data_IF_217309838287
#
_entry.id   IF_217309838287
#
_cell.length_a   1.000
_cell.length_b   1.000
_cell.length_c   1.000
_cell.angle_alpha   90.00
_cell.angle_beta   90.00
_cell.angle_gamma   90.00
#
_symmetry.space_group_name_H-M   'P 1'
#
loop_
_entity.id
_entity.type
_entity.pdbx_description
1 polymer ?
#
# COMPACT_ATOMS: atom_id res chain seq x y z
N UNK A 1 24.72 39.51 -9.29
CA UNK A 1 25.65 38.07 -8.42
C UNK A 1 24.36 37.31 -7.56
N UNK A 2 24.02 36.46 -8.15
CA UNK A 2 22.69 35.21 -7.87
C UNK A 2 23.76 34.58 -7.22
N UNK A 3 23.14 34.55 -5.76
CA UNK A 3 23.29 33.29 -4.78
C UNK A 3 23.01 31.60 -5.40
N UNK A 4 23.71 30.53 -5.77
CA UNK A 4 23.01 29.32 -5.76
C UNK A 4 22.24 28.82 -4.71
N UNK A 5 20.86 28.38 -4.91
CA UNK A 5 20.17 27.90 -4.39
C UNK A 5 20.74 26.57 -3.81
N UNK A 6 21.07 26.14 -2.49
CA UNK A 6 21.49 25.34 -2.17
C UNK A 6 20.38 24.01 -2.69
N UNK A 7 21.18 22.74 -2.28
CA UNK A 7 20.52 21.28 -2.71
C UNK A 7 19.16 21.20 -1.80
N UNK A 8 17.57 21.36 -2.46
CA UNK A 8 16.53 21.20 -2.82
C UNK A 8 16.40 20.38 -0.95
N UNK A 9 15.35 21.23 -0.12
CA UNK A 9 14.57 20.30 0.84
C UNK A 9 14.37 19.53 0.30
N UNK A 10 14.15 17.94 0.65
CA UNK A 10 13.26 16.92 1.05
C UNK A 10 12.35 17.47 0.92
N UNK A 11 11.36 17.54 -0.49
CA UNK A 11 9.94 17.91 -0.08
C UNK A 11 9.20 16.74 0.48
N UNK A 12 8.76 16.00 1.53
CA UNK A 12 8.11 14.70 2.06
C UNK A 12 6.80 15.29 1.36
N UNK A 13 6.17 14.13 1.25
CA UNK A 13 4.74 14.32 1.04
C UNK A 13 4.39 14.81 2.50
N UNK A 14 2.93 15.69 1.80
CA UNK A 14 2.07 15.69 2.64
C UNK A 14 2.64 14.50 3.94
N UNK A 15 2.79 15.07 4.92
CA UNK A 15 3.16 13.60 5.86
C UNK A 15 1.48 13.07 6.88
N UNK A 16 1.61 12.09 6.41
CA UNK A 16 0.43 10.90 7.24
C UNK A 16 0.93 11.92 8.49
N UNK A 17 -0.68 12.29 8.96
CA UNK A 17 -0.39 12.85 10.07
C UNK A 17 -0.65 11.96 10.85
N UNK A 18 -0.94 10.55 10.83
CA UNK A 18 -1.18 9.69 11.78
C UNK A 18 0.01 8.77 11.96
N UNK A 19 1.00 8.39 10.95
CA UNK A 19 2.45 8.40 10.96
C UNK A 19 3.42 9.10 12.31
N UNK A 20 3.25 10.41 11.68
CA UNK A 20 3.70 11.31 13.05
C UNK A 20 3.74 10.47 14.52
N UNK A 21 2.60 10.06 15.07
CA UNK A 21 2.85 9.00 16.10
C UNK A 21 3.83 7.78 16.48
N UNK A 22 4.58 7.63 14.94
CA UNK A 22 5.59 6.39 15.36
C UNK A 22 6.52 6.73 14.41
N UNK A 23 7.78 7.31 15.50
CA UNK A 23 9.09 7.21 15.15
C UNK A 23 10.13 5.69 13.86
N UNK A 24 9.83 4.96 13.84
CA UNK A 24 10.08 3.66 13.22
C UNK A 24 9.17 3.74 11.65
N UNK A 25 7.78 3.88 11.69
CA UNK A 25 7.38 4.47 10.19
C UNK A 25 7.59 5.90 10.00
N UNK A 26 8.08 6.91 10.88
CA UNK A 26 8.48 7.94 9.97
C UNK A 26 9.82 7.73 9.31
N UNK A 27 10.50 7.28 9.98
CA UNK A 27 11.94 7.00 9.72
C UNK A 27 12.16 5.31 8.24
N UNK A 28 10.89 4.59 8.34
CA UNK A 28 11.13 3.96 6.90
C UNK A 28 10.37 4.55 6.01
N UNK A 29 8.98 5.72 6.31
CA UNK A 29 8.87 6.47 5.28
C UNK A 29 9.71 6.96 4.61
N UNK A 30 10.66 7.80 5.41
CA UNK A 30 12.03 8.54 5.04
C UNK A 30 13.32 7.55 3.73
N UNK A 31 13.44 6.22 4.42
CA UNK A 31 14.04 5.71 3.91
C UNK A 31 13.25 4.85 2.44
N UNK A 32 11.83 4.95 2.74
CA UNK A 32 11.28 4.44 1.15
C UNK A 32 11.29 5.89 0.28
N UNK A 33 11.08 6.82 0.59
CA UNK A 33 10.84 7.86 -0.63
C UNK A 33 12.49 8.20 -1.23
N UNK A 34 13.36 8.15 -0.67
CA UNK A 34 14.80 8.41 -1.28
C UNK A 34 15.35 6.94 -1.77
N UNK A 35 14.72 5.73 -1.77
CA UNK A 35 14.88 4.16 -2.36
C UNK A 35 15.58 4.72 -4.28
N UNK A 36 16.19 4.11 -4.50
CA UNK A 36 16.48 4.02 -5.81
C UNK A 36 16.86 2.80 -6.58
N UNK A 37 17.17 1.93 -5.65
CA UNK A 37 17.43 -0.08 -5.74
C UNK A 37 17.13 -0.18 -6.89
N UNK A 38 15.99 0.25 -7.95
CA UNK A 38 15.12 -0.78 -8.96
C UNK A 38 15.51 0.14 -10.04
N UNK A 39 16.80 0.38 -10.80
CA UNK A 39 16.57 1.45 -11.81
C UNK A 39 15.35 1.17 -12.98
N UNK A 40 15.21 0.28 -13.27
CA UNK A 40 13.86 0.11 -14.26
C UNK A 40 12.58 1.05 -13.65
N UNK A 41 12.18 0.65 -12.46
CA UNK A 41 11.30 1.33 -11.74
C UNK A 41 11.38 2.72 -11.48
N UNK A 42 12.68 3.07 -11.41
CA UNK A 42 13.67 5.01 -11.01
C UNK A 42 13.18 5.29 -12.22
N UNK A 43 13.85 5.05 -13.84
CA UNK A 43 13.53 4.96 -15.36
C UNK A 43 11.97 5.59 -15.42
N UNK A 44 11.24 4.28 -15.07
CA UNK A 44 9.83 4.55 -15.28
C UNK A 44 8.80 5.73 -14.83
N UNK A 45 9.09 5.48 -13.64
CA UNK A 45 8.05 6.45 -12.62
C UNK A 45 8.77 7.76 -13.01
N UNK A 46 9.83 8.14 -13.47
CA UNK A 46 10.64 9.87 -13.50
C UNK A 46 10.01 10.04 -14.74
N UNK A 47 10.22 9.00 -15.70
CA UNK A 47 9.79 9.24 -16.92
C UNK A 47 8.25 9.47 -17.26
N UNK A 48 6.96 8.93 -16.11
CA UNK A 48 5.68 8.98 -16.23
C UNK A 48 5.44 10.66 -15.68
N UNK A 49 5.95 10.71 -14.23
CA UNK A 49 6.22 12.05 -13.87
C UNK A 49 6.74 13.42 -14.56
N UNK A 50 7.91 13.16 -15.91
CA UNK A 50 7.90 14.06 -16.37
C UNK A 50 7.16 14.13 -18.13
N UNK A 51 6.80 12.91 -18.56
CA UNK A 51 5.71 13.12 -19.80
C UNK A 51 3.90 13.17 -18.91
N UNK A 52 3.88 12.96 -18.04
CA UNK A 52 2.27 13.20 -17.86
C UNK A 52 1.10 12.72 -18.35
N UNK A 53 -0.04 12.52 -17.67
CA UNK A 53 -0.94 12.09 -18.77
C UNK A 53 -1.87 13.61 -19.13
N UNK A 54 -2.14 13.23 -20.61
CA UNK A 54 -3.17 14.73 -20.92
C UNK A 54 -3.58 15.44 -19.99
N UNK A 55 -4.97 14.51 -19.68
CA UNK A 55 -5.79 15.08 -18.19
C UNK A 55 -5.39 15.34 -16.94
N UNK A 56 -3.97 15.23 -16.43
CA UNK A 56 -3.14 15.75 -15.27
C UNK A 56 -1.27 17.01 -15.77
N UNK A 57 -1.50 16.92 -16.86
CA UNK A 57 -0.68 18.49 -17.39
C UNK A 57 -0.10 19.27 -16.96
N UNK A 58 -1.11 19.34 -16.05
CA UNK A 58 -0.80 20.89 -15.08
C UNK A 58 -0.58 20.19 -13.80
N UNK A 59 -0.31 19.23 -13.12
CA UNK A 59 -0.35 18.74 -11.52
C UNK A 59 1.15 18.45 -11.88
N UNK A 60 1.62 18.54 -10.32
CA UNK A 60 2.78 18.18 -10.17
C UNK A 60 3.05 16.79 -9.40
N UNK A 61 3.74 15.83 -10.52
CA UNK A 61 3.64 14.04 -10.11
C UNK A 61 4.70 14.03 -9.10
N UNK A 62 4.31 13.43 -8.00
CA UNK A 62 5.43 12.88 -7.01
C UNK A 62 6.64 12.07 -7.58
N UNK A 63 6.34 11.18 -8.14
CA UNK A 63 6.95 10.60 -9.24
C UNK A 63 8.42 9.43 -8.35
N UNK A 64 8.40 9.71 -7.04
CA UNK A 64 9.06 8.95 -5.75
C UNK A 64 8.08 7.82 -5.52
N UNK A 65 9.20 6.56 -4.73
CA UNK A 65 8.57 5.66 -4.12
C UNK A 65 7.51 6.30 -3.11
N UNK A 66 6.21 5.08 -3.08
CA UNK A 66 5.53 5.88 -2.28
C UNK A 66 5.36 5.28 -0.89
N UNK A 67 5.50 5.64 0.14
CA UNK A 67 4.89 5.16 1.74
C UNK A 67 3.63 4.45 1.87
N UNK A 68 3.91 3.89 2.97
CA UNK A 68 2.23 3.03 3.53
C UNK A 68 1.80 4.51 4.19
N UNK A 69 0.05 4.61 4.35
CA UNK A 69 -0.65 5.41 4.34
C UNK A 69 -1.58 4.63 5.51
N UNK A 70 -1.72 5.76 6.74
CA UNK A 70 -3.13 5.38 7.91
C UNK A 70 -2.39 5.26 8.89
N UNK A 71 -3.42 4.76 9.99
CA UNK A 71 -3.09 4.64 11.41
C UNK A 71 -2.02 3.48 11.66
N UNK A 72 -0.84 4.72 12.64
CA UNK A 72 0.40 3.80 13.20
C UNK A 72 0.17 2.88 14.10
N UNK A 73 -0.97 2.71 14.53
CA UNK A 73 -1.81 1.84 15.82
C UNK A 73 -2.77 0.84 14.79
N UNK A 74 -2.16 0.82 13.83
CA UNK A 74 -3.43 0.18 12.99
C UNK A 74 -3.25 -1.70 13.07
N UNK A 75 -4.32 -2.41 13.60
CA UNK A 75 -4.91 -4.10 13.53
C UNK A 75 -5.02 -4.27 12.28
N UNK A 76 -5.00 -3.75 11.57
CA UNK A 76 -5.66 -4.11 10.16
C UNK A 76 -4.90 -3.57 9.46
N UNK A 77 -3.88 -4.56 8.42
CA UNK A 77 -3.11 -3.77 7.34
C UNK A 77 -3.43 -4.30 6.16
N UNK A 78 -3.51 -3.45 5.08
CA UNK A 78 -3.92 -3.92 3.85
C UNK A 78 -2.88 -3.40 3.28
N UNK A 79 -2.54 -5.22 2.40
CA UNK A 79 -1.48 -5.16 1.06
C UNK A 79 -2.11 -5.26 -0.28
N UNK A 80 -1.74 -4.39 -0.98
CA UNK A 80 -2.07 -4.30 -2.30
C UNK A 80 -0.79 -4.49 -3.17
N UNK A 81 -0.52 -4.10 -4.18
CA UNK A 81 0.27 -4.70 -5.64
C UNK A 81 1.60 -3.48 -5.81
N UNK A 82 1.46 -2.80 -6.30
CA UNK A 82 2.05 -1.22 -6.08
C UNK A 82 1.66 -0.17 -6.70
N UNK A 83 2.21 1.00 -6.40
CA UNK A 83 1.32 2.27 -6.93
C UNK A 83 1.12 2.54 -8.22
N UNK A 84 -0.08 2.97 -9.01
CA UNK A 84 -0.69 3.21 -10.26
C UNK A 84 0.53 4.36 -10.78
N UNK A 85 0.52 4.37 -12.14
CA UNK A 85 1.27 5.04 -13.00
C UNK A 85 0.78 6.37 -12.81
N UNK A 86 -0.43 6.88 -12.86
CA UNK A 86 -1.39 7.71 -12.79
C UNK A 86 -2.18 8.54 -11.34
N UNK A 87 -1.93 7.40 -10.60
CA UNK A 87 -2.32 6.99 -8.75
C UNK A 87 -1.28 7.57 -8.09
N UNK A 88 -0.96 6.89 -7.32
CA UNK A 88 -0.38 6.94 -6.14
C UNK A 88 1.42 7.38 -6.52
N UNK A 89 1.50 6.81 -8.05
CA UNK A 89 2.89 7.84 -8.23
C UNK A 89 2.29 9.12 -9.15
N UNK A 90 1.61 9.34 -9.21
CA UNK A 90 0.95 11.22 -9.18
C UNK A 90 1.05 12.34 -7.94
N UNK A 91 0.29 11.30 -6.83
CA UNK A 91 -0.43 12.38 -5.46
C UNK A 91 0.64 11.72 -4.76
N UNK A 92 1.30 10.52 -4.38
CA UNK A 92 2.50 10.25 -3.36
C UNK A 92 1.85 9.41 -2.34
N UNK A 93 0.69 9.21 -2.37
CA UNK A 93 -0.30 8.29 -1.50
C UNK A 93 -0.70 6.70 -2.10
N UNK A 94 -0.87 6.05 -1.43
CA UNK A 94 -1.01 4.65 -1.63
C UNK A 94 -2.75 4.70 -2.04
N UNK A 95 -2.85 4.09 -3.23
CA UNK A 95 -4.25 3.78 -3.98
C UNK A 95 -4.95 5.32 -3.99
N UNK A 96 -4.26 6.30 -4.24
CA UNK A 96 -5.20 7.82 -4.25
C UNK A 96 -4.95 8.59 -5.69
N UNK A 97 -6.14 8.96 -6.23
CA UNK A 97 -6.12 9.82 -7.43
C UNK A 97 -6.32 8.47 -8.70
N UNK A 98 -6.90 7.59 -8.39
CA UNK A 98 -7.50 6.37 -9.66
C UNK A 98 -8.70 5.70 -9.14
N UNK A 99 -9.22 4.85 -9.99
CA UNK A 99 -10.21 4.28 -9.76
C UNK A 99 -9.96 2.96 -8.91
N UNK A 100 -9.08 2.23 -8.33
CA UNK A 100 -8.74 1.26 -7.26
C UNK A 100 -8.87 2.23 -5.92
N UNK A 101 -8.27 3.61 -6.11
CA UNK A 101 -8.40 4.15 -4.38
C UNK A 101 -10.18 4.62 -4.29
N UNK A 102 -10.98 5.06 -5.38
CA UNK A 102 -12.13 5.22 -5.66
C UNK A 102 -12.93 4.18 -4.70
N UNK A 103 -12.79 2.94 -5.19
CA UNK A 103 -13.36 1.31 -4.87
C UNK A 103 -12.88 1.41 -3.83
N UNK A 104 -11.79 1.20 -2.98
CA UNK A 104 -11.25 1.03 -1.77
C UNK A 104 -12.22 1.77 -0.56
N UNK A 105 -11.88 3.01 -0.84
CA UNK A 105 -11.95 4.58 0.05
C UNK A 105 -12.92 4.10 0.28
N UNK A 106 -14.18 4.21 -0.90
CA UNK A 106 -15.21 4.33 -0.55
C UNK A 106 -15.76 2.88 -0.01
N UNK A 107 -15.46 1.71 -0.08
CA UNK A 107 -15.65 0.45 0.76
C UNK A 107 -15.25 0.74 2.27
N UNK A 108 -14.25 1.53 2.32
CA UNK A 108 -13.08 1.96 4.30
C UNK A 108 -14.13 2.34 4.67
N UNK A 109 -14.73 3.74 3.95
CA UNK A 109 -15.78 4.20 4.74
C UNK A 109 -17.02 4.04 4.93
N UNK A 110 -17.68 3.03 4.20
CA UNK A 110 -18.92 2.59 4.64
C UNK A 110 -18.67 1.18 5.42
N UNK A 111 -17.49 0.96 6.06
CA UNK A 111 -17.58 -0.03 7.14
C UNK A 111 -16.58 0.68 8.09
N UNK A 112 -16.61 2.18 8.16
CA UNK A 112 -15.95 3.25 9.51
C UNK A 112 -14.51 3.28 9.11
N UNK A 113 -13.84 2.39 8.38
CA UNK A 113 -12.56 2.63 8.55
C UNK A 113 -11.93 3.96 7.73
N UNK A 114 -12.28 4.55 7.01
CA UNK A 114 -11.84 5.63 6.70
C UNK A 114 -13.81 6.72 6.99
N UNK A 115 -12.56 8.37 7.09
CA UNK A 115 -13.76 9.37 7.78
C UNK A 115 -14.38 9.60 6.16
N UNK A 116 -13.63 9.86 4.91
CA UNK A 116 -14.53 10.06 3.66
C UNK A 116 -14.02 9.22 2.76
N UNK A 117 -15.41 8.86 1.77
CA UNK A 117 -15.34 7.75 0.50
C UNK A 117 -14.45 8.35 -0.55
N UNK A 118 -13.86 9.12 -0.51
CA UNK A 118 -12.78 9.88 -1.56
C UNK A 118 -11.54 10.10 -1.55
N UNK A 119 -10.93 9.76 -2.46
CA UNK A 119 -9.08 10.01 -2.10
C UNK A 119 -8.26 10.63 -3.47
N UNK A 120 -8.85 11.90 -3.20
CA UNK A 120 -8.06 12.62 -4.92
C UNK A 120 -6.53 12.94 -4.79
N UNK A 121 -5.75 13.21 -3.56
CA UNK A 121 -4.63 13.93 -3.72
C UNK A 121 -4.24 13.46 -2.31
N UNK A 122 -2.89 13.73 -2.15
CA UNK A 122 -2.16 13.17 -0.64
C UNK A 122 -3.07 14.02 0.55
N UNK A 123 -3.09 15.28 0.19
CA UNK A 123 -3.56 16.57 1.25
C UNK A 123 -5.42 16.76 1.28
N UNK A 124 -6.16 15.71 0.82
CA UNK A 124 -7.46 15.79 0.42
C UNK A 124 -7.99 15.88 2.19
N UNK A 125 -7.28 15.92 3.24
CA UNK A 125 -7.79 15.03 4.38
C UNK A 125 -8.74 13.92 4.86
N UNK A 126 -8.29 12.92 3.76
CA UNK A 126 -8.17 11.49 4.24
C UNK A 126 -7.59 10.85 5.16
N UNK A 127 -8.08 10.56 6.29
CA UNK A 127 -7.76 9.83 7.34
C UNK A 127 -8.43 8.60 8.04
N UNK A 128 -7.42 7.26 8.11
CA UNK A 128 -8.02 6.33 8.14
C UNK A 128 -7.56 5.70 10.02
N UNK A 129 -8.85 4.76 9.93
CA UNK A 129 -8.94 4.36 11.99
C UNK A 129 -8.94 2.85 11.33
N UNK A 130 -7.33 2.66 12.19
CA UNK A 130 -7.53 1.25 13.00
C UNK A 130 -6.88 0.50 11.28
N UNK A 131 -6.62 1.22 10.46
CA UNK A 131 -6.45 0.20 9.10
C UNK A 131 -5.02 1.32 8.99
N UNK A 132 -4.04 0.42 8.11
CA UNK A 132 -2.84 0.92 6.94
C UNK A 132 -3.02 0.26 5.77
N UNK A 133 -2.52 1.23 5.09
CA UNK A 133 -2.78 0.30 3.34
C UNK A 133 -1.25 0.42 3.39
N UNK A 134 -0.42 -0.19 2.49
CA UNK A 134 0.96 -0.72 1.97
C UNK A 134 0.41 -1.39 0.78
N UNK A 135 1.75 -2.17 0.33
CA UNK A 135 2.18 -2.51 -0.62
C UNK A 135 3.40 -3.49 -0.94
N UNK A 136 3.84 -4.41 -1.54
CA UNK A 136 4.67 -4.94 -1.64
C UNK A 136 6.07 -4.33 -2.68
N UNK A 137 5.51 -3.68 -3.47
CA UNK A 137 6.46 -2.63 -4.27
C UNK A 137 6.25 -1.12 -4.11
N UNK A 138 6.85 -0.24 -4.12
CA UNK A 138 6.58 1.33 -3.64
C UNK A 138 6.89 1.91 -4.64
N UNK A 139 7.48 1.82 -5.58
CA UNK A 139 7.39 2.36 -7.06
C UNK A 139 6.42 1.62 -8.00
N UNK A 140 5.76 2.75 -9.08
CA UNK A 140 4.86 2.38 -10.33
C UNK A 140 5.60 1.79 -11.31
N UNK A 141 5.39 -0.08 -11.38
CA UNK A 141 5.81 -0.47 -12.53
C UNK A 141 5.10 0.17 -13.67
N UNK A 142 6.12 -0.69 -14.78
CA UNK A 142 5.69 -0.44 -16.36
C UNK A 142 4.44 -2.10 -16.19
N UNK A 143 3.10 -1.25 -16.54
CA UNK A 143 2.06 -2.32 -17.07
C UNK A 143 1.76 -2.49 -15.62
N UNK A 144 1.92 -2.53 -14.95
CA UNK A 144 1.88 -2.56 -13.21
C UNK A 144 1.94 -3.71 -13.00
N UNK A 145 3.59 -4.36 -13.46
CA UNK A 145 3.84 -5.64 -13.45
C UNK A 145 5.44 -5.53 -12.89
N UNK A 146 5.97 -5.84 -11.24
CA UNK A 146 6.91 -5.69 -11.20
C UNK A 146 7.59 -6.90 -11.43
N UNK A 147 8.62 -6.91 -11.54
CA UNK A 147 9.47 -8.46 -11.87
C UNK A 147 10.13 -8.70 -10.59
N UNK A 148 10.30 -10.02 -10.13
CA UNK A 148 10.41 -11.05 -9.03
C UNK A 148 11.84 -10.39 -8.43
N UNK A 149 12.81 -10.00 -9.14
CA UNK A 149 13.53 -8.90 -7.94
C UNK A 149 13.46 -7.76 -8.23
N UNK A 150 12.69 -7.06 -8.41
CA UNK A 150 12.05 -5.87 -7.80
C UNK A 150 11.33 -6.01 -6.59
N UNK A 151 10.64 -6.68 -6.80
CA UNK A 151 9.56 -7.46 -5.58
C UNK A 151 10.64 -7.27 -4.18
N UNK A 152 11.83 -8.68 -4.73
CA UNK A 152 12.96 -8.90 -3.62
C UNK A 152 13.60 -7.74 -2.76
N UNK A 153 13.83 -6.92 -3.97
CA UNK A 153 14.70 -5.62 -3.70
C UNK A 153 13.76 -4.57 -2.45
N UNK A 154 12.43 -5.02 -3.00
CA UNK A 154 11.52 -3.88 -2.32
C UNK A 154 11.30 -4.39 -0.64
N UNK A 155 11.23 -5.64 -0.49
CA UNK A 155 10.36 -7.07 0.24
C UNK A 155 10.93 -6.45 1.66
N UNK A 156 12.33 -5.71 2.32
CA UNK A 156 12.46 -5.07 3.47
C UNK A 156 11.75 -3.76 4.26
N UNK A 157 11.26 -3.02 2.72
CA UNK A 157 10.15 -2.05 3.35
C UNK A 157 8.86 -2.41 3.66
N UNK A 158 8.15 -3.67 3.36
CA UNK A 158 7.39 -4.41 4.04
C UNK A 158 7.34 -4.89 5.06
N UNK A 159 8.78 -5.58 5.01
CA UNK A 159 9.02 -6.52 6.52
C UNK A 159 9.23 -5.40 7.62
N UNK A 160 9.47 -4.19 7.53
CA UNK A 160 9.68 -3.27 8.43
C UNK A 160 8.40 -2.63 8.87
N UNK A 161 7.61 -2.25 7.83
CA UNK A 161 6.39 -1.76 8.09
C UNK A 161 5.45 -3.08 9.01
N UNK A 162 5.55 -4.33 8.31
CA UNK A 162 5.02 -5.11 9.26
C UNK A 162 5.38 -4.96 10.69
N UNK A 163 6.73 -5.20 11.19
CA UNK A 163 7.29 -5.00 12.30
C UNK A 163 6.72 -3.73 13.09
N UNK A 164 6.79 -2.75 12.26
CA UNK A 164 6.30 -1.41 12.94
C UNK A 164 4.87 -1.51 13.06
N UNK A 165 3.87 -1.78 12.92
CA UNK A 165 2.85 -1.55 12.75
C UNK A 165 1.98 -2.55 13.43
N UNK A 166 2.91 -3.85 13.40
CA UNK A 166 2.27 -5.31 14.26
C UNK A 166 0.80 -5.65 14.32
N UNK A 167 0.34 -5.93 13.29
CA UNK A 167 -0.84 -5.97 13.09
C UNK A 167 -1.55 -7.45 13.30
N UNK A 168 -2.62 -7.93 13.48
CA UNK A 168 -3.54 -8.88 13.79
C UNK A 168 -3.58 -9.61 12.66
N UNK A 169 -4.52 -8.33 11.73
CA UNK A 169 -4.88 -9.10 10.48
C UNK A 169 -4.24 -8.46 8.98
N UNK A 170 -3.78 -8.97 8.34
CA UNK A 170 -3.44 -8.63 6.80
C UNK A 170 -4.80 -8.48 5.77
N UNK A 171 -5.11 -7.94 5.22
CA UNK A 171 -6.35 -7.65 3.80
C UNK A 171 -5.42 -8.17 2.55
N UNK A 172 -5.14 -9.00 2.10
CA UNK A 172 -4.11 -9.00 1.05
C UNK A 172 -4.94 -8.89 -0.43
N UNK A 173 -4.67 -7.72 -0.96
CA UNK A 173 -5.10 -7.87 -2.52
C UNK A 173 -4.07 -7.83 -3.81
N UNK A 174 -5.51 -9.60 -4.05
CA UNK A 174 -4.79 -10.50 -5.10
C UNK A 174 -3.71 -11.04 -4.42
N UNK A 175 -3.31 -11.72 -5.88
CA UNK A 175 -2.34 -13.12 -5.32
C UNK A 175 -0.36 -13.03 -5.39
N UNK A 176 -0.35 -11.87 -6.10
CA UNK A 176 0.43 -10.89 -5.78
C UNK A 176 1.28 -10.63 -4.76
N UNK A 177 0.31 -9.59 -4.42
CA UNK A 177 0.61 -9.24 -2.80
C UNK A 177 0.61 -10.60 -1.58
N UNK A 178 -0.42 -11.47 -1.42
CA UNK A 178 -0.34 -12.99 -1.38
C UNK A 178 0.59 -13.23 -1.23
N UNK A 179 1.16 -14.04 -2.36
CA UNK A 179 3.12 -14.22 -2.54
C UNK A 179 3.83 -13.39 -1.67
N UNK A 180 3.36 -12.29 -2.52
CA UNK A 180 4.75 -11.33 -1.32
C UNK A 180 4.86 -11.16 -0.14
N UNK A 181 3.83 -11.04 0.75
CA UNK A 181 3.26 -11.21 1.93
C UNK A 181 3.68 -12.62 2.43
N UNK A 182 3.67 -13.52 2.24
CA UNK A 182 3.98 -15.04 2.43
C UNK A 182 5.53 -15.01 2.72
N UNK A 183 6.10 -14.44 1.20
CA UNK A 183 7.85 -14.45 1.17
C UNK A 183 8.29 -13.49 2.44
N UNK A 184 7.48 -12.89 2.39
CA UNK A 184 8.25 -11.65 3.66
C UNK A 184 8.16 -12.27 5.40
N UNK A 185 6.81 -13.02 5.51
CA UNK A 185 7.06 -13.61 6.56
C UNK A 185 7.48 -15.01 6.71
N UNK A 186 8.04 -15.29 6.07
CA UNK A 186 8.86 -16.38 6.29
C UNK A 186 10.33 -15.84 6.28
N UNK A 187 10.84 -14.88 5.65
CA UNK A 187 11.68 -14.04 5.63
C UNK A 187 12.01 -13.62 7.03
N UNK A 188 10.88 -12.97 7.64
CA UNK A 188 10.50 -12.83 9.47
C UNK A 188 10.73 -13.73 10.61
N UNK A 189 10.34 -15.20 9.79
CA UNK A 189 10.73 -15.74 11.07
C UNK A 189 9.26 -16.52 11.21
N UNK A 190 8.27 -16.40 10.50
CA UNK A 190 7.45 -16.48 10.69
C UNK A 190 6.85 -18.35 10.32
N UNK A 191 5.93 -18.96 11.26
CA UNK A 191 5.72 -19.98 10.56
C UNK A 191 4.15 -20.24 9.72
N UNK A 192 4.86 -20.37 8.20
CA UNK A 192 3.75 -20.14 7.22
C UNK A 192 3.92 -21.29 7.11
N UNK A 193 2.63 -21.97 7.23
CA UNK A 193 1.71 -23.67 6.73
C UNK A 193 2.44 -24.43 5.99
N UNK A 194 2.60 -25.48 5.45
CA UNK A 194 3.04 -25.98 4.45
C UNK A 194 2.43 -27.51 4.23
N UNK A 195 1.25 -27.13 3.07
CA UNK A 195 1.55 -26.23 1.42
C UNK A 195 1.31 -24.73 1.97
N UNK A 196 1.90 -24.10 1.40
CA UNK A 196 1.98 -22.43 1.50
C UNK A 196 0.16 -22.07 1.29
N UNK A 197 -0.92 -21.42 1.57
CA UNK A 197 -1.79 -21.19 1.91
C UNK A 197 -2.31 -20.40 0.29
N UNK A 198 -2.96 -21.28 -0.09
CA UNK A 198 -3.76 -20.16 -1.59
C UNK A 198 -4.38 -19.13 -1.51
N UNK A 199 -4.28 -18.47 -2.49
CA UNK A 199 -4.75 -16.93 -2.52
C UNK A 199 -6.22 -17.72 -3.27
N UNK A 200 -7.25 -17.20 -2.75
CA UNK A 200 -8.67 -17.25 -3.16
C UNK A 200 -9.21 -15.75 -1.74
N UNK A 201 -10.23 -15.25 -3.11
CA UNK A 201 -11.27 -14.25 -2.41
C UNK A 201 -11.87 -14.77 -1.04
N UNK A 202 -11.31 -14.67 -0.23
CA UNK A 202 -12.42 -15.18 0.96
C UNK A 202 -11.23 -16.06 2.16
N UNK A 203 -10.53 -16.57 1.49
CA UNK A 203 -9.46 -17.24 1.67
C UNK A 203 -8.98 -16.74 3.46
N UNK A 204 -8.71 -17.35 4.35
CA UNK A 204 -8.50 -17.14 5.71
C UNK A 204 -6.81 -17.84 5.71
N UNK A 205 -5.99 -17.31 6.74
CA UNK A 205 -4.95 -18.42 6.86
C UNK A 205 -4.10 -17.82 7.91
N UNK A 206 -3.70 -18.23 8.99
CA UNK A 206 -3.22 -17.63 10.59
C UNK A 206 -1.89 -18.40 9.84
N UNK A 207 -0.96 -17.49 10.57
CA UNK A 207 0.76 -17.66 10.87
C UNK A 207 1.47 -16.96 11.90
N UNK A 208 2.01 -17.98 12.63
CA UNK A 208 2.16 -17.54 14.19
C UNK A 208 3.86 -17.13 14.39
N UNK A 209 4.20 -16.60 15.47
CA UNK A 209 5.47 -15.87 15.67
C UNK A 209 5.59 -16.21 17.19
N UNK A 210 6.11 -16.74 17.68
CA UNK A 210 6.08 -17.05 19.19
C UNK A 210 4.92 -16.85 19.98
N UNK A 211 4.38 -15.60 20.68
CA UNK A 211 2.92 -15.55 21.06
C UNK A 211 2.17 -15.02 20.08
N UNK A 212 2.48 -14.12 19.15
CA UNK A 212 2.26 -13.19 18.08
C UNK A 212 1.56 -14.59 17.02
N UNK A 213 0.69 -13.76 16.60
CA UNK A 213 -0.94 -14.53 15.39
C UNK A 213 -0.87 -13.37 14.69
N UNK A 214 -0.89 -13.64 13.08
CA UNK A 214 -1.64 -12.80 12.35
C UNK A 214 -1.96 -13.26 11.39
N UNK A 215 -3.60 -12.81 10.81
CA UNK A 215 -4.10 -13.29 10.15
C UNK A 215 -4.79 -13.38 8.73
N UNK A 216 -4.25 -14.13 7.86
CA UNK A 216 -4.20 -13.75 6.40
C UNK A 216 -5.77 -13.54 5.92
N UNK A 217 -5.98 -12.67 5.36
CA UNK A 217 -7.24 -12.48 4.39
C UNK A 217 -7.31 -12.10 2.76
N UNK A 218 -7.76 -13.17 1.77
CA UNK A 218 -7.30 -13.48 0.72
C UNK A 218 -9.01 -12.07 -0.13
N UNK A 219 -8.48 -10.97 -0.55
CA UNK A 219 -9.50 -10.59 -1.54
C UNK A 219 -9.14 -10.32 -2.91
N UNK A 220 -10.53 -10.34 -3.96
CA UNK A 220 -9.74 -10.00 -5.26
C UNK A 220 -9.22 -8.69 -5.20
N UNK A 221 -8.33 -8.10 -6.49
CA UNK A 221 -7.43 -6.89 -6.43
C UNK A 221 -9.04 -5.87 -7.19
N UNK A 222 -8.59 -4.79 -6.27
CA UNK A 222 -9.64 -3.70 -6.37
C UNK A 222 -9.71 -2.88 -7.86
N UNK A 223 -8.65 -3.47 -8.65
CA UNK A 223 -8.25 -3.01 -10.37
C UNK A 223 -9.78 -2.68 -11.35
N UNK A 224 -9.55 -1.83 -11.92
CA UNK A 224 -10.81 -1.79 -12.68
C UNK A 224 -11.16 -2.89 -13.95
N UNK A 225 -10.57 -4.11 -13.87
CA UNK A 225 -10.37 -5.25 -14.24
C UNK A 225 -10.78 -6.15 -13.42
N UNK A 226 -11.31 -6.23 -12.20
CA UNK A 226 -11.87 -6.79 -11.26
C UNK A 226 -13.38 -6.55 -11.27
N UNK A 227 -13.15 -4.69 -10.79
CA UNK A 227 -14.76 -4.15 -10.55
C UNK A 227 -15.23 -3.89 -11.71
N UNK A 228 -15.33 -3.70 -12.90
CA UNK A 228 -15.74 -3.23 -14.05
C UNK A 228 -16.21 -4.92 -14.85
N UNK A 229 -15.55 -5.78 -14.52
CA UNK A 229 -16.31 -6.92 -14.92
C UNK A 229 -17.27 -7.87 -13.68
N UNK A 230 -17.23 -7.38 -12.53
CA UNK A 230 -18.28 -7.59 -11.23
C UNK A 230 -17.71 -9.01 -10.64
N UNK A 231 -16.25 -9.25 -11.15
CA UNK A 231 -15.52 -10.10 -10.55
C UNK A 231 -15.10 -9.76 -8.62
N UNK A 232 -15.06 -7.98 -8.89
CA UNK A 232 -15.46 -8.08 -7.30
C UNK A 232 -16.46 -6.68 -6.85
N UNK A 233 -17.18 -6.99 -6.42
CA UNK A 233 -18.34 -5.78 -5.80
C UNK A 233 -18.29 -5.64 -4.97
N UNK A 234 -19.00 -4.39 -4.58
CA UNK A 234 -18.30 -3.32 -3.27
C UNK A 234 -18.86 -4.31 -2.24
N UNK A 235 -20.07 -5.21 -1.87
CA UNK A 235 -20.43 -5.83 -0.87
C UNK A 235 -19.47 -7.01 -1.08
N UNK A 236 -18.69 -7.70 -1.84
CA UNK A 236 -17.92 -8.54 -1.56
C UNK A 236 -16.36 -8.04 -1.31
N UNK A 237 -16.20 -6.51 -1.35
CA UNK A 237 -15.28 -6.11 -0.65
C UNK A 237 -15.43 -5.42 1.15
N UNK A 238 -16.40 -4.88 1.06
CA UNK A 238 -17.08 -4.30 2.17
C UNK A 238 -17.30 -6.08 3.23
N UNK A 239 -17.26 -7.19 3.13
CA UNK A 239 -17.73 -8.27 3.89
C UNK A 239 -16.14 -8.44 4.14
N UNK A 240 -15.45 -8.31 3.20
CA UNK A 240 -13.80 -8.99 3.61
C UNK A 240 -13.58 -7.80 4.30
N UNK A 241 -13.83 -6.57 4.65
CA UNK A 241 -13.40 -5.31 5.61
C UNK A 241 -13.82 -5.15 6.72
N UNK A 242 -15.45 -6.00 7.24
CA UNK A 242 -15.80 -6.20 8.07
C UNK A 242 -15.56 -7.21 8.67
N UNK A 243 -15.36 -8.70 7.93
CA UNK A 243 -14.41 -9.86 8.80
C UNK A 243 -13.08 -9.44 9.11
N UNK A 244 -12.12 -8.58 8.58
CA UNK A 244 -10.69 -8.37 9.02
C UNK A 244 -11.15 -7.13 10.46
N UNK A 245 -12.22 -6.39 11.07
CA UNK A 245 -12.28 -5.26 11.94
C UNK A 245 -12.90 -6.94 13.05
N UNK A 246 -13.89 -7.42 12.59
CA UNK A 246 -14.06 -8.55 13.50
C UNK A 246 -13.12 -9.35 14.23
N UNK A 247 -11.88 -9.83 13.31
CA UNK A 247 -10.98 -10.73 13.21
C UNK A 247 -9.96 -9.62 14.46
N UNK A 248 -10.07 -8.48 14.14
CA UNK A 248 -8.93 -7.47 14.95
C UNK A 248 -9.39 -7.59 16.43
N UNK A 249 -10.51 -6.98 16.40
CA UNK A 249 -11.20 -7.13 17.84
C UNK A 249 -10.91 -8.02 18.75
N UNK A 250 -11.07 -9.15 18.42
CA UNK A 250 -10.32 -10.27 19.53
C UNK A 250 -9.09 -10.75 19.01
#
# INVERSE_FOLDING_TARGET
VSTPTGPGALVMPPGDPDAAGSPALAALDADVVTCRRCPRLVAWREQVGRERRAAFRDETYWARPVPGFGDAGARVLVVGLAPAAHGANRTGRMFTGDRSGDFLFAAMHRVGLANQATSVAADDGLRLTGVRVTAPVRCAPPANKPTPDERRACAPYLAREIEAVDPRVAVVLGAFGWAALLDTLRDLGWAVPRPAPRFAHGAEAVVIRGERSLTLLGCFHVSQQNTFTGRLTPDMLDAVLRRAQALAAG
#
